data_IF_658453053222
#
_entry.id   IF_658453053222
#
_cell.length_a   1.000
_cell.length_b   1.000
_cell.length_c   1.000
_cell.angle_alpha   90.00
_cell.angle_beta   90.00
_cell.angle_gamma   90.00
#
_symmetry.space_group_name_H-M   'P 1'
#
loop_
_entity.id
_entity.type
_entity.pdbx_description
1 polymer ?
#
# COMPACT_ATOMS: atom_id res chain seq x y z
N UNK A 1 -27.64 -20.57 -9.45
CA UNK A 1 -27.70 -20.26 -8.26
C UNK A 1 -27.65 -18.62 -7.48
N UNK A 2 -29.20 -18.75 -7.17
CA UNK A 2 -29.02 -17.35 -6.59
C UNK A 2 -27.87 -17.57 -5.03
N UNK A 3 -27.31 -15.93 -5.45
CA UNK A 3 -26.66 -15.63 -4.07
C UNK A 3 -27.13 -15.06 -2.87
N UNK A 4 -27.19 -16.11 -1.64
CA UNK A 4 -27.50 -15.45 -0.73
C UNK A 4 -26.99 -13.68 -0.11
N UNK A 5 -27.94 -13.07 0.28
CA UNK A 5 -27.18 -11.82 0.78
C UNK A 5 -26.65 -10.67 -0.36
N UNK A 6 -26.66 -11.52 -1.96
CA UNK A 6 -26.03 -10.48 -2.61
C UNK A 6 -25.85 -9.10 -2.87
N UNK A 7 -27.56 -8.77 -2.59
CA UNK A 7 -28.34 -7.50 -2.57
C UNK A 7 -27.91 -6.40 -1.58
N UNK A 8 -27.70 -6.97 -0.14
CA UNK A 8 -26.75 -6.45 0.78
C UNK A 8 -25.56 -6.20 0.60
N UNK A 9 -24.71 -7.73 0.06
CA UNK A 9 -22.98 -7.16 -0.37
C UNK A 9 -22.73 -6.05 -1.37
N UNK A 10 -23.88 -5.91 -2.25
CA UNK A 10 -23.51 -5.04 -3.76
C UNK A 10 -24.07 -3.51 -2.88
N UNK A 11 -24.61 -3.43 -2.14
CA UNK A 11 -24.80 -2.80 -1.68
C UNK A 11 -23.68 -1.23 -0.01
N UNK A 12 -23.24 -2.77 -0.15
CA UNK A 12 -22.01 -2.61 1.03
C UNK A 12 -20.56 -1.93 0.24
N UNK A 13 -20.78 -2.81 -0.96
CA UNK A 13 -19.64 -2.16 -2.14
C UNK A 13 -19.93 -1.13 -2.71
N UNK A 14 -20.91 -0.52 -2.72
CA UNK A 14 -21.30 0.50 -3.66
C UNK A 14 -20.51 1.96 -2.77
N UNK A 15 -20.95 1.58 -1.15
CA UNK A 15 -20.38 2.61 0.07
C UNK A 15 -19.05 2.50 -0.17
N UNK A 16 -18.70 1.04 -0.19
CA UNK A 16 -17.10 1.29 0.15
C UNK A 16 -16.67 1.66 -1.43
N UNK A 17 -16.98 1.21 -2.69
CA UNK A 17 -16.44 2.20 -3.57
C UNK A 17 -16.44 3.73 -3.25
N UNK A 18 -17.31 4.36 -2.82
CA UNK A 18 -17.52 5.73 -2.48
C UNK A 18 -16.50 6.37 -1.69
N UNK A 19 -16.35 5.27 -0.76
CA UNK A 19 -15.07 5.43 0.13
C UNK A 19 -13.77 5.76 -0.85
N UNK A 20 -13.57 4.83 -1.37
CA UNK A 20 -12.17 4.69 -2.19
C UNK A 20 -12.33 5.91 -2.84
N UNK A 21 -13.50 5.78 -4.11
CA UNK A 21 -13.28 7.35 -4.81
C UNK A 21 -13.35 8.58 -3.97
N UNK A 22 -14.00 9.26 -2.97
CA UNK A 22 -13.99 10.35 -2.38
C UNK A 22 -12.45 10.33 -1.52
N UNK A 23 -11.58 9.33 -1.09
CA UNK A 23 -10.06 9.28 -0.77
C UNK A 23 -9.14 9.69 -1.69
N UNK A 24 -9.51 9.06 -2.69
CA UNK A 24 -8.74 8.79 -4.37
C UNK A 24 -8.75 11.14 -4.94
N UNK A 25 -10.25 11.51 -4.86
CA UNK A 25 -10.11 12.67 -5.13
C UNK A 25 -9.39 13.28 -4.32
N UNK A 26 -10.01 12.99 -2.64
CA UNK A 26 -9.14 14.33 -1.93
C UNK A 26 -7.74 14.03 -1.88
N UNK A 27 -6.83 13.06 -2.04
CA UNK A 27 -5.46 13.02 -2.73
C UNK A 27 -4.81 13.83 -4.28
N UNK A 28 -5.53 13.31 -5.05
CA UNK A 28 -5.58 13.46 -6.17
C UNK A 28 -5.79 14.98 -6.18
N UNK A 29 -6.16 15.74 -5.43
CA UNK A 29 -6.57 17.39 -5.48
C UNK A 29 -5.80 18.61 -5.48
N UNK A 30 -5.19 18.52 -7.16
CA UNK A 30 -3.85 19.41 -7.48
C UNK A 30 -4.53 20.96 -7.13
N UNK A 31 -6.01 20.98 -6.48
CA UNK A 31 -6.44 22.46 -6.87
C UNK A 31 -6.12 23.35 -5.33
N UNK A 32 -6.55 24.56 -5.20
CA UNK A 32 -6.21 25.45 -4.11
C UNK A 32 -6.77 24.61 -2.23
N UNK A 33 -5.92 24.75 -1.21
CA UNK A 33 -6.63 24.25 -0.18
C UNK A 33 -7.81 24.43 0.18
N UNK A 34 -8.52 25.14 -0.02
CA UNK A 34 -9.47 25.52 -0.12
C UNK A 34 -10.92 24.18 -0.79
N UNK A 35 -9.98 23.81 -1.80
CA UNK A 35 -11.28 22.70 -2.69
C UNK A 35 -11.02 21.34 -1.92
N UNK A 36 -9.86 21.55 -2.07
CA UNK A 36 -9.40 20.08 -0.92
C UNK A 36 -9.89 19.62 0.35
N UNK A 37 -9.88 21.19 1.22
CA UNK A 37 -10.76 21.07 2.42
C UNK A 37 -12.18 20.45 2.53
N UNK A 38 -12.65 21.19 0.98
CA UNK A 38 -14.10 20.61 1.08
C UNK A 38 -14.62 19.48 0.19
N UNK A 39 -13.57 18.69 0.17
CA UNK A 39 -13.64 16.99 -0.39
C UNK A 39 -13.64 16.40 0.91
N UNK A 40 -12.55 16.69 1.74
CA UNK A 40 -12.60 16.42 3.20
C UNK A 40 -13.94 16.33 3.65
N UNK A 41 -14.67 17.37 3.96
CA UNK A 41 -16.03 17.64 4.51
C UNK A 41 -17.35 17.22 3.79
N UNK A 42 -17.10 16.83 3.01
CA UNK A 42 -18.17 15.92 2.16
C UNK A 42 -17.63 14.44 2.20
N UNK A 43 -16.69 13.28 2.77
CA UNK A 43 -16.38 12.89 2.79
C UNK A 43 -16.76 12.82 4.66
N UNK A 44 -16.40 13.48 5.59
CA UNK A 44 -16.30 13.43 6.92
C UNK A 44 -17.90 13.64 7.38
N UNK A 45 -18.87 14.24 6.20
CA UNK A 45 -20.58 14.09 6.18
C UNK A 45 -21.09 13.08 5.34
N UNK A 46 -19.99 12.16 4.51
CA UNK A 46 -20.35 10.58 4.21
C UNK A 46 -20.62 9.66 5.66
N UNK A 47 -19.59 10.28 6.19
CA UNK A 47 -19.61 9.37 7.21
C UNK A 47 -20.48 9.11 8.58
N UNK A 48 -21.40 10.28 8.43
CA UNK A 48 -22.34 10.70 9.47
C UNK A 48 -23.37 10.26 8.49
N UNK A 49 -24.28 10.25 7.13
CA UNK A 49 -24.72 9.88 6.65
C UNK A 49 -25.29 8.35 6.90
N UNK A 50 -23.99 7.70 6.86
CA UNK A 50 -23.65 5.95 6.36
C UNK A 50 -23.48 5.62 8.02
N UNK A 51 -23.77 6.26 8.99
CA UNK A 51 -23.77 6.40 10.35
C UNK A 51 -22.41 5.00 10.66
N UNK A 52 -20.85 5.59 10.49
CA UNK A 52 -20.12 4.58 10.18
C UNK A 52 -19.77 3.66 11.25
N UNK A 53 -20.03 3.88 12.73
CA UNK A 53 -19.68 3.51 13.46
C UNK A 53 -20.45 2.34 14.08
N UNK A 54 -22.12 2.62 13.58
CA UNK A 54 -23.31 1.43 13.86
C UNK A 54 -22.68 0.28 12.29
N UNK A 55 -21.67 0.48 11.65
CA UNK A 55 -21.29 -0.62 10.65
C UNK A 55 -20.14 -1.00 10.83
N UNK A 56 -19.85 -1.97 11.18
CA UNK A 56 -18.18 -2.75 11.94
C UNK A 56 -17.44 -2.61 10.33
N UNK A 57 -18.60 -3.84 9.42
CA UNK A 57 -18.21 -4.10 7.87
C UNK A 57 -17.61 -3.05 6.92
N UNK A 58 -18.51 -1.77 7.39
CA UNK A 58 -18.08 -0.72 5.88
C UNK A 58 -16.63 0.04 6.92
N UNK A 59 -16.78 0.78 8.27
CA UNK A 59 -16.15 0.70 8.95
C UNK A 59 -14.71 -0.01 9.17
N UNK A 60 -14.48 -1.26 9.02
CA UNK A 60 -13.12 -1.92 8.91
C UNK A 60 -12.23 -1.48 7.27
N UNK A 61 -13.79 -1.79 6.34
CA UNK A 61 -13.12 -1.57 5.14
C UNK A 61 -12.74 -0.50 4.86
N UNK A 62 -12.97 0.80 5.28
CA UNK A 62 -12.60 2.24 5.24
C UNK A 62 -11.45 2.40 5.78
N UNK A 63 -11.11 1.94 6.64
CA UNK A 63 -9.60 1.90 7.79
C UNK A 63 -9.08 1.32 7.07
N UNK A 64 -9.05 -0.42 6.12
CA UNK A 64 -8.14 -0.55 5.24
C UNK A 64 -7.79 0.38 3.96
N UNK A 65 -8.81 0.71 3.31
CA UNK A 65 -8.53 1.84 2.33
C UNK A 65 -7.42 3.10 3.04
N UNK A 66 -7.67 3.71 3.37
CA UNK A 66 -7.27 4.34 4.24
C UNK A 66 -5.70 4.30 4.27
N UNK A 67 -5.40 2.81 4.90
CA UNK A 67 -4.03 2.88 5.00
C UNK A 67 -3.26 2.23 3.45
N UNK A 68 -4.44 1.39 2.85
CA UNK A 68 -3.55 0.98 1.83
C UNK A 68 -3.34 2.27 0.63
N UNK A 69 -4.31 3.45 0.44
CA UNK A 69 -4.36 4.68 0.01
C UNK A 69 -2.71 5.20 0.52
N UNK A 70 -2.49 5.72 1.95
CA UNK A 70 -1.27 5.94 2.60
C UNK A 70 -0.16 5.34 2.58
N UNK A 71 -0.41 4.48 1.40
CA UNK A 71 1.25 3.79 1.06
C UNK A 71 1.35 3.44 -0.46
N UNK A 72 0.42 3.10 -1.08
CA UNK A 72 0.34 2.77 -2.42
C UNK A 72 -0.30 3.74 -3.38
N UNK A 73 -1.23 5.00 -3.06
CA UNK A 73 -1.78 6.32 -4.15
C UNK A 73 -0.33 7.31 -3.78
N UNK A 74 -0.45 7.49 -5.27
CA UNK A 74 0.27 8.68 -5.83
C UNK A 74 1.60 8.78 -5.10
N UNK A 75 3.02 7.84 -4.98
CA UNK A 75 3.85 7.14 -4.87
C UNK A 75 5.08 8.27 -5.11
N UNK A 76 5.08 8.40 -6.25
CA UNK A 76 6.00 9.50 -7.02
C UNK A 76 6.43 10.55 -7.17
N UNK A 77 5.51 11.46 -6.77
CA UNK A 77 5.51 12.77 -6.81
C UNK A 77 7.23 13.31 -6.53
N UNK A 78 7.83 13.48 -7.61
CA UNK A 78 9.37 14.02 -7.18
C UNK A 78 9.54 15.54 -6.52
N UNK A 79 8.60 16.53 -6.59
CA UNK A 79 8.26 17.65 -6.13
C UNK A 79 7.71 17.76 -4.91
N UNK A 80 8.42 18.20 -3.88
CA UNK A 80 7.82 19.16 -2.35
C UNK A 80 7.98 18.02 -1.41
N UNK A 81 8.83 18.12 -0.53
CA UNK A 81 8.15 17.87 0.59
C UNK A 81 6.99 18.30 1.79
N UNK A 82 6.36 19.51 1.05
CA UNK A 82 5.00 20.24 1.06
C UNK A 82 4.04 19.48 0.75
N UNK A 83 3.99 18.55 -0.42
CA UNK A 83 3.29 17.52 -0.77
C UNK A 83 2.68 16.80 0.13
N UNK A 84 4.03 15.73 0.50
CA UNK A 84 3.77 15.06 1.81
C UNK A 84 3.49 15.55 2.96
N UNK A 85 3.82 17.06 3.44
CA UNK A 85 3.53 17.33 4.83
C UNK A 85 1.91 17.24 4.52
N UNK A 86 0.95 17.80 3.66
CA UNK A 86 0.09 18.24 3.27
C UNK A 86 -1.23 16.55 3.32
N UNK A 87 -0.75 15.74 2.56
CA UNK A 87 -1.22 14.86 2.73
C UNK A 87 -1.42 14.11 4.06
N UNK A 88 -0.11 13.83 4.86
CA UNK A 88 -0.25 13.60 6.33
C UNK A 88 -1.12 14.46 7.10
N UNK A 89 -1.35 15.81 6.77
CA UNK A 89 -2.13 15.83 7.88
C UNK A 89 -3.97 15.54 7.46
N UNK A 90 -3.82 15.30 6.09
CA UNK A 90 -5.34 15.20 5.72
C UNK A 90 -5.63 13.39 6.60
N UNK A 91 -4.30 12.91 6.27
CA UNK A 91 -4.74 11.42 7.21
C UNK A 91 -4.52 11.44 8.50
N UNK A 92 -3.87 12.56 9.39
CA UNK A 92 -4.67 13.23 10.48
C UNK A 92 -5.95 13.83 11.05
N UNK A 93 -5.90 14.16 10.18
CA UNK A 93 -7.63 15.27 10.24
C UNK A 93 -8.16 14.25 10.45
N UNK A 94 -8.60 13.15 9.32
CA UNK A 94 -9.57 11.95 9.27
C UNK A 94 -9.42 11.24 10.47
N UNK A 95 -8.24 10.69 10.67
CA UNK A 95 -8.09 9.78 11.83
C UNK A 95 -8.74 10.64 12.97
N UNK A 96 -8.57 11.56 13.41
CA UNK A 96 -9.02 12.17 14.28
C UNK A 96 -10.81 12.90 14.30
N UNK A 97 -11.23 12.46 13.34
CA UNK A 97 -12.40 12.71 13.24
C UNK A 97 -12.92 11.18 13.50
N UNK A 98 -12.34 10.13 12.92
CA UNK A 98 -12.82 9.08 13.48
C UNK A 98 -12.65 8.66 14.61
N UNK A 99 -11.30 9.00 15.43
CA UNK A 99 -11.62 9.14 16.88
C UNK A 99 -12.42 9.71 17.97
N UNK A 100 -12.69 10.86 17.48
CA UNK A 100 -13.42 11.94 18.31
C UNK A 100 -14.50 11.69 18.42
N UNK A 101 -15.47 11.68 16.90
CA UNK A 101 -16.73 11.65 16.37
C UNK A 101 -17.18 10.15 16.52
N UNK A 102 -16.02 9.78 15.41
CA UNK A 102 -16.72 8.12 15.08
C UNK A 102 -16.46 6.75 16.29
N UNK A 103 -16.33 7.42 17.39
CA UNK A 103 -15.55 6.29 18.24
C UNK A 103 -14.57 5.04 18.04
N UNK A 104 -14.03 5.35 17.25
CA UNK A 104 -13.05 4.43 16.45
C UNK A 104 -12.22 3.58 17.49
N UNK A 105 -11.98 4.14 18.77
CA UNK A 105 -11.45 3.22 20.13
C UNK A 105 -12.65 2.63 20.67
N UNK A 106 -13.43 2.35 20.73
CA UNK A 106 -14.60 1.36 21.27
C UNK A 106 -15.55 0.59 20.30
N UNK A 107 -14.94 1.33 18.74
CA UNK A 107 -15.67 0.06 17.90
C UNK A 107 -15.01 -0.77 17.66
N UNK A 108 -13.52 -0.93 18.07
CA UNK A 108 -12.68 -2.19 17.49
C UNK A 108 -11.96 -2.19 18.51
N UNK A 109 -11.37 -3.48 18.77
CA UNK A 109 -10.28 -4.14 19.27
C UNK A 109 -9.52 -3.60 19.39
N UNK A 110 -8.46 -2.83 20.47
CA UNK A 110 -6.76 -2.85 20.08
C UNK A 110 -6.40 -3.42 18.96
N UNK A 111 -5.81 -5.01 18.97
CA UNK A 111 -5.51 -5.58 18.32
C UNK A 111 -5.80 -5.76 16.83
N UNK A 112 -7.12 -5.17 16.38
CA UNK A 112 -7.73 -5.54 15.07
C UNK A 112 -7.39 -4.01 14.58
N UNK A 113 -7.55 -3.00 15.29
CA UNK A 113 -6.68 -1.50 14.49
C UNK A 113 -5.14 -1.72 14.93
N UNK A 114 -4.75 -2.54 15.56
CA UNK A 114 -3.28 -2.97 15.36
C UNK A 114 -2.74 -3.21 14.27
N UNK A 115 -3.39 -4.49 13.63
CA UNK A 115 -3.47 -5.34 12.68
C UNK A 115 -3.79 -4.69 11.19
N UNK A 116 -4.48 -3.64 11.77
CA UNK A 116 -5.00 -2.82 10.10
C UNK A 116 -3.89 -1.75 9.83
N UNK A 117 -3.41 -1.58 11.11
CA UNK A 117 -2.76 0.04 10.80
C UNK A 117 -1.15 -0.48 10.63
N UNK A 118 -1.13 -1.46 10.92
CA UNK A 118 0.57 -2.20 11.33
C UNK A 118 1.65 -2.09 9.78
N UNK A 119 1.10 -1.93 8.92
CA UNK A 119 1.69 -1.23 7.49
C UNK A 119 2.39 0.22 7.37
N UNK A 120 1.62 0.99 8.35
CA UNK A 120 2.18 2.34 8.03
C UNK A 120 2.61 2.58 9.72
N UNK A 121 3.39 2.64 9.79
CA UNK A 121 4.30 2.85 11.29
C UNK A 121 3.91 4.34 11.64
N UNK A 122 3.86 5.32 11.08
CA UNK A 122 3.35 7.02 11.03
C UNK A 122 1.99 6.67 11.74
N UNK A 123 1.26 5.97 11.43
CA UNK A 123 -0.55 5.68 11.66
C UNK A 123 -0.45 5.18 13.17
N UNK A 124 0.58 4.12 13.20
CA UNK A 124 0.52 3.74 14.44
C UNK A 124 1.43 4.83 15.73
N UNK A 125 2.12 5.70 15.56
CA UNK A 125 2.46 6.67 16.23
C UNK A 125 1.72 7.54 16.55
N UNK A 126 0.70 7.72 15.53
CA UNK A 126 -0.07 9.32 15.43
C UNK A 126 -1.22 8.05 16.26
N UNK A 127 -1.77 6.95 16.22
CA UNK A 127 -2.73 5.96 16.86
C UNK A 127 -2.25 5.80 18.77
N UNK A 128 -0.58 5.62 18.82
CA UNK A 128 -0.39 5.73 20.24
C UNK A 128 -0.53 6.95 20.82
N UNK A 129 -0.06 8.19 19.96
CA UNK A 129 0.00 9.84 20.64
C UNK A 129 -1.58 9.95 20.96
N UNK A 130 -2.31 9.68 20.36
CA UNK A 130 -3.93 10.00 20.42
C UNK A 130 -4.28 8.88 21.64
N UNK A 131 -3.50 7.87 22.59
CA UNK A 131 -3.66 7.04 23.22
C UNK A 131 -4.91 5.92 23.02
N UNK A 132 -4.50 5.65 21.80
CA UNK A 132 -5.23 4.05 21.34
C UNK A 132 -4.75 3.10 21.89
N UNK A 133 -3.77 3.18 21.72
CA UNK A 133 -2.73 2.10 21.89
C UNK A 133 -1.38 2.18 23.76
N UNK A 134 -1.54 1.30 24.43
CA UNK A 134 -0.90 1.85 25.59
C UNK A 134 0.55 1.12 25.38
N UNK A 135 1.52 1.76 26.29
CA UNK A 135 2.83 1.02 25.74
C UNK A 135 3.05 -0.28 26.05
N UNK A 136 2.40 -1.05 27.12
CA UNK A 136 2.69 -2.27 27.42
C UNK A 136 1.66 -3.05 25.95
N UNK A 137 0.64 -2.78 25.71
CA UNK A 137 0.30 -3.33 24.39
C UNK A 137 1.27 -3.43 23.04
N UNK A 138 1.98 -1.93 22.55
CA UNK A 138 2.67 -1.92 21.76
C UNK A 138 4.14 -2.97 22.18
N UNK A 139 4.61 -2.74 22.96
CA UNK A 139 5.93 -3.46 23.10
C UNK A 139 5.44 -5.08 23.24
N UNK A 140 4.26 -5.81 23.26
CA UNK A 140 3.28 -7.04 23.50
C UNK A 140 3.82 -7.01 21.58
N UNK A 141 3.05 -6.27 21.04
CA UNK A 141 3.46 -6.53 19.55
C UNK A 141 4.64 -6.97 19.24
N UNK A 142 5.17 -5.61 19.12
CA UNK A 142 6.88 -5.48 18.51
C UNK A 142 7.55 -6.52 18.99
N UNK A 143 7.47 -7.34 20.25
CA UNK A 143 7.99 -8.42 20.43
C UNK A 143 7.60 -9.79 19.86
N UNK A 144 6.15 -9.80 19.88
CA UNK A 144 5.40 -11.14 19.12
C UNK A 144 5.97 -11.12 17.73
N UNK A 145 5.55 -10.14 17.25
CA UNK A 145 6.17 -9.73 15.45
C UNK A 145 7.21 -10.26 15.19
N UNK A 146 8.06 -9.77 15.96
CA UNK A 146 9.73 -9.72 15.99
C UNK A 146 10.16 -8.28 14.73
N UNK A 147 9.21 -7.25 14.93
CA UNK A 147 9.55 -6.48 13.75
C UNK A 147 10.69 -5.56 14.19
N UNK A 148 11.84 -5.53 13.94
CA UNK A 148 12.85 -4.96 13.96
C UNK A 148 12.36 -3.38 13.44
N UNK A 149 12.00 -3.12 12.45
CA UNK A 149 11.73 -1.68 11.82
C UNK A 149 10.63 -0.87 12.60
N UNK A 150 9.73 -1.69 13.24
CA UNK A 150 8.91 -1.35 14.00
C UNK A 150 9.70 -0.86 15.14
N UNK A 151 10.48 -2.16 15.60
CA UNK A 151 11.33 -1.62 17.43
C UNK A 151 11.77 0.00 16.64
N UNK A 152 13.08 -0.23 15.41
CA UNK A 152 13.97 1.05 15.63
C UNK A 152 13.13 2.49 15.54
N UNK A 153 11.65 2.04 15.00
CA UNK A 153 10.92 3.54 14.83
C UNK A 153 10.38 3.79 15.70
N UNK A 154 9.91 3.32 16.90
CA UNK A 154 9.50 3.34 18.03
C UNK A 154 10.64 3.67 19.63
N UNK A 155 12.01 3.60 18.99
CA UNK A 155 13.02 3.32 20.17
C UNK A 155 12.28 4.69 21.17
N UNK A 156 12.43 5.80 20.61
CA UNK A 156 12.26 7.00 21.39
C UNK A 156 11.11 6.86 22.53
N UNK A 157 10.14 6.30 21.90
CA UNK A 157 8.51 6.56 23.00
C UNK A 157 9.55 5.16 24.32
N UNK A 158 9.71 4.09 23.27
CA UNK A 158 10.32 2.70 24.57
C UNK A 158 11.16 3.06 25.36
N UNK A 159 12.40 3.93 25.17
CA UNK A 159 13.40 4.25 25.62
C UNK A 159 13.45 4.96 26.96
N UNK A 160 12.36 5.98 26.91
CA UNK A 160 11.83 6.82 27.86
C UNK A 160 10.72 5.94 28.56
N UNK A 161 9.32 5.39 28.29
CA UNK A 161 8.64 4.89 28.64
C UNK A 161 9.10 3.62 29.68
N UNK A 162 9.61 2.77 28.70
CA UNK A 162 10.41 1.53 29.64
C UNK A 162 11.59 1.28 29.29
N UNK A 163 12.62 1.70 29.44
CA UNK A 163 14.11 1.69 29.54
C UNK A 163 14.38 0.07 29.71
N UNK A 164 13.70 -0.49 30.62
CA UNK A 164 14.30 -2.13 30.97
C UNK A 164 13.99 -3.08 29.50
N UNK A 165 12.50 -2.66 28.80
CA UNK A 165 12.50 -3.29 28.14
C UNK A 165 13.21 -3.01 26.69
N UNK A 166 13.44 -1.94 26.44
CA UNK A 166 14.08 -1.46 25.73
C UNK A 166 15.30 -2.23 25.42
N UNK A 167 16.35 -2.56 26.54
CA UNK A 167 17.63 -3.54 26.62
C UNK A 167 16.89 -4.20 26.27
N UNK A 168 15.25 -5.61 26.54
CA UNK A 168 15.33 -6.52 26.09
C UNK A 168 15.11 -6.40 24.83
N UNK A 169 14.48 -5.72 23.91
CA UNK A 169 14.40 -5.61 22.99
C UNK A 169 15.56 -5.54 22.05
N UNK A 170 16.75 -4.39 22.55
CA UNK A 170 17.78 -4.49 21.78
C UNK A 170 18.79 -5.98 22.02
N UNK A 171 18.73 -7.04 22.76
CA UNK A 171 19.01 -8.04 22.67
C UNK A 171 18.06 -9.40 21.94
N UNK A 172 16.85 -9.12 22.14
CA UNK A 172 15.83 -9.91 20.87
C UNK A 172 16.55 -9.89 19.62
N UNK A 173 17.06 -8.62 18.95
CA UNK A 173 17.20 -8.47 17.43
C UNK A 173 18.43 -8.13 17.89
N UNK A 174 19.59 -8.62 18.49
CA UNK A 174 20.97 -8.71 18.16
C UNK A 174 21.36 -7.15 17.90
N UNK A 175 20.87 -6.07 18.84
CA UNK A 175 21.38 -4.83 18.41
C UNK A 175 22.61 -4.13 19.23
N UNK A 176 23.74 -3.39 19.17
CA UNK A 176 24.17 -2.55 19.94
C UNK A 176 23.62 -1.39 19.75
N UNK A 177 24.04 -0.36 21.26
CA UNK A 177 23.86 1.04 20.98
C UNK A 177 24.39 1.60 19.45
N UNK A 178 25.78 1.28 18.95
CA UNK A 178 26.48 1.86 17.82
C UNK A 178 25.21 1.27 16.44
N UNK A 179 24.84 0.12 16.61
CA UNK A 179 23.99 -0.25 15.74
C UNK A 179 22.82 0.81 15.40
N UNK A 180 22.08 0.68 16.85
CA UNK A 180 20.97 1.97 16.38
C UNK A 180 21.84 3.24 16.15
N UNK A 181 22.67 3.80 16.75
CA UNK A 181 23.34 4.92 16.29
C UNK A 181 23.47 5.61 15.11
N UNK A 182 24.04 4.32 14.27
CA UNK A 182 24.08 4.17 12.80
C UNK A 182 23.13 4.41 12.24
N UNK A 183 22.60 3.54 12.30
CA UNK A 183 20.78 3.70 11.60
C UNK A 183 20.61 4.74 12.09
N UNK A 184 20.42 6.11 12.79
CA UNK A 184 20.16 7.32 12.98
C UNK A 184 21.34 7.96 12.38
N UNK A 185 22.50 7.81 12.16
CA UNK A 185 23.66 8.87 11.90
C UNK A 185 23.63 8.84 10.54
N UNK A 186 23.46 7.86 9.45
CA UNK A 186 22.86 7.52 8.27
C UNK A 186 21.76 8.95 7.56
N UNK A 187 20.73 9.33 8.82
CA UNK A 187 20.04 10.28 8.00
C UNK A 187 20.23 11.67 8.33
N UNK A 188 21.45 12.11 9.10
CA UNK A 188 21.94 13.46 9.38
C UNK A 188 23.38 13.30 8.84
N UNK A 189 23.88 12.64 8.76
CA UNK A 189 25.17 12.63 8.01
C UNK A 189 26.46 13.10 9.25
N UNK A 190 27.66 12.88 9.05
CA UNK A 190 28.51 13.07 10.52
C UNK A 190 28.44 14.46 10.73
N UNK A 191 28.28 15.49 10.27
CA UNK A 191 27.94 16.72 11.21
C UNK A 191 27.16 17.45 12.13
N UNK A 192 25.98 16.50 12.13
CA UNK A 192 25.13 17.14 13.25
C UNK A 192 25.15 16.36 14.90
N UNK A 193 25.78 17.27 15.44
CA UNK A 193 26.18 17.19 17.10
C UNK A 193 24.87 16.73 17.78
N UNK A 194 25.38 15.23 18.45
CA UNK A 194 24.49 14.66 19.25
C UNK A 194 23.33 15.39 19.92
N UNK A 195 23.78 16.06 20.52
CA UNK A 195 22.40 16.95 21.89
C UNK A 195 21.23 17.28 21.06
N UNK A 196 20.82 17.54 19.90
CA UNK A 196 19.70 17.43 19.26
C UNK A 196 19.52 16.40 18.57
N UNK A 197 19.37 15.56 18.15
CA UNK A 197 18.66 14.52 17.40
C UNK A 197 16.92 14.95 17.50
N UNK A 198 16.09 15.83 16.94
CA UNK A 198 14.83 15.72 16.71
C UNK A 198 14.52 14.35 16.01
N UNK A 199 14.49 13.16 16.93
CA UNK A 199 13.79 11.90 16.74
C UNK A 199 12.35 12.18 16.07
N UNK A 200 11.46 13.27 16.38
CA UNK A 200 10.33 13.62 15.88
C UNK A 200 10.60 13.82 13.60
N UNK A 201 11.62 15.03 13.88
CA UNK A 201 11.51 15.54 12.56
C UNK A 201 12.10 14.26 11.83
N UNK A 202 13.01 13.29 12.18
CA UNK A 202 13.25 12.25 11.24
C UNK A 202 12.35 11.35 11.02
N UNK A 203 11.42 11.31 11.54
CA UNK A 203 9.79 10.11 11.48
C UNK A 203 8.93 11.21 10.93
N UNK A 204 9.07 12.15 10.79
CA UNK A 204 8.19 12.64 9.89
C UNK A 204 8.50 12.49 8.45
N UNK A 205 9.50 12.21 8.39
CA UNK A 205 10.26 11.65 6.85
C UNK A 205 9.70 9.82 6.19
N UNK A 206 9.09 9.64 5.27
CA UNK A 206 8.75 8.38 4.90
C UNK A 206 9.50 7.51 4.20
N UNK A 207 10.22 8.25 3.42
CA UNK A 207 11.37 7.66 2.49
C UNK A 207 12.16 7.58 3.17
N UNK A 208 13.59 6.71 2.58
CA UNK A 208 15.01 6.62 3.51
C UNK A 208 15.54 7.57 3.28
N UNK A 209 16.28 8.42 3.95
CA UNK A 209 16.90 9.27 3.98
C UNK A 209 18.31 9.46 3.46
N UNK A 210 19.00 8.04 3.16
CA UNK A 210 20.47 8.16 2.89
C UNK A 210 20.49 8.94 1.65
N UNK A 211 21.85 9.81 1.54
CA UNK A 211 22.43 10.28 0.65
C UNK A 211 22.07 10.40 -0.68
N UNK A 212 21.96 9.25 -1.32
CA UNK A 212 22.07 8.51 -2.66
C UNK A 212 20.56 8.56 -2.74
N UNK A 213 19.86 8.18 -1.60
CA UNK A 213 18.30 8.26 -2.08
C UNK A 213 17.90 9.42 -2.49
N UNK A 214 17.84 10.49 -1.39
CA UNK A 214 17.43 12.04 -1.93
C UNK A 214 18.04 12.11 -3.13
N UNK A 215 18.82 12.24 -3.70
CA UNK A 215 19.45 12.59 -4.62
C UNK A 215 18.87 11.90 -6.03
N UNK A 216 18.68 10.68 -5.84
CA UNK A 216 18.04 9.86 -6.97
C UNK A 216 16.21 10.64 -6.76
N UNK A 217 15.47 10.72 -5.61
CA UNK A 217 14.14 11.25 -5.87
C UNK A 217 13.69 12.69 -5.69
N UNK A 218 15.30 13.56 -5.78
CA UNK A 218 15.59 14.86 -6.42
C UNK A 218 15.61 14.84 -8.39
N UNK A 219 15.12 13.74 -8.84
CA UNK A 219 16.42 13.58 -9.87
C UNK A 219 17.19 14.43 -10.88
N UNK A 220 18.02 15.07 -9.96
CA UNK A 220 19.14 16.06 -10.59
C UNK A 220 20.52 14.74 -10.51
N UNK A 221 20.07 14.82 -11.94
CA UNK A 221 21.44 13.95 -12.75
C UNK A 221 23.17 14.62 -12.16
N UNK A 222 22.74 15.74 -12.35
CA UNK A 222 24.41 16.71 -12.14
C UNK A 222 24.72 16.12 -10.60
N UNK A 223 23.91 16.07 -9.79
CA UNK A 223 24.00 15.75 -8.03
C UNK A 223 24.66 14.13 -8.15
N UNK A 224 23.55 13.45 -8.84
CA UNK A 224 24.22 11.80 -8.86
C UNK A 224 25.44 11.74 -9.52
N UNK A 225 25.99 12.26 -10.58
CA UNK A 225 27.12 11.72 -11.11
C UNK A 225 28.16 12.61 -10.09
N UNK A 226 28.27 13.66 -9.43
CA UNK A 226 28.84 14.38 -8.34
C UNK A 226 29.21 13.76 -7.14
N UNK A 227 27.93 12.96 -7.12
CA UNK A 227 28.06 11.76 -5.63
C UNK A 227 28.80 10.69 -6.28
N UNK A 228 28.60 9.87 -7.12
CA UNK A 228 29.46 8.65 -7.62
C UNK A 228 30.96 8.94 -8.06
N UNK A 229 30.71 9.98 -8.09
CA UNK A 229 32.25 10.61 -8.75
C UNK A 229 33.50 11.12 -7.65
N UNK A 230 32.59 11.35 -6.19
CA UNK A 230 33.38 11.38 -4.86
C UNK A 230 33.47 9.95 -4.52
N UNK A 231 32.51 9.05 -4.65
CA UNK A 231 32.97 7.65 -3.84
C UNK A 231 33.76 6.94 -5.41
N UNK A 232 35.22 6.90 -5.09
CA UNK A 232 35.72 6.30 -6.52
C UNK A 232 35.51 4.69 -7.04
N UNK A 233 35.12 3.90 -5.44
CA UNK A 233 34.67 2.68 -5.89
C UNK A 233 33.19 2.22 -5.69
N UNK A 234 32.38 3.37 -6.49
CA UNK A 234 30.82 3.00 -6.09
C UNK A 234 29.90 2.54 -6.79
N UNK A 235 30.01 1.28 -7.04
CA UNK A 235 28.73 0.23 -7.72
C UNK A 235 27.75 0.76 -7.90
N UNK A 236 27.47 1.09 -9.70
CA UNK A 236 25.87 1.36 -10.21
C UNK A 236 24.99 0.22 -9.62
N UNK A 237 25.38 -0.99 -9.49
CA UNK A 237 24.65 -2.17 -9.30
C UNK A 237 23.98 -2.23 -7.93
N UNK A 238 24.90 -1.04 -6.99
CA UNK A 238 24.66 -1.61 -5.55
C UNK A 238 23.13 -1.10 -5.42
N UNK A 239 22.44 -1.20 -3.76
CA UNK A 239 21.31 -1.33 -3.41
C UNK A 239 21.30 -0.23 -2.12
N UNK A 240 20.37 0.20 -2.65
CA UNK A 240 20.21 1.26 -1.51
C UNK A 240 19.20 0.93 -0.11
N UNK A 241 19.94 0.74 1.06
CA UNK A 241 19.52 -0.35 2.04
C UNK A 241 17.92 -0.10 2.73
N UNK A 242 17.25 -0.94 2.97
CA UNK A 242 15.86 -0.62 3.65
C UNK A 242 16.04 0.42 5.05
N UNK A 243 14.95 0.98 4.60
CA UNK A 243 14.95 2.33 5.80
C UNK A 243 13.81 1.60 6.96
N UNK A 244 13.87 2.07 8.46
CA UNK A 244 13.29 1.23 9.33
C UNK A 244 11.99 2.50 9.09
N UNK A 245 11.76 4.04 8.35
CA UNK A 245 11.06 4.93 7.99
C UNK A 245 10.24 4.25 6.86
N UNK A 246 10.83 3.79 5.81
CA UNK A 246 9.55 3.52 4.35
C UNK A 246 8.71 2.23 5.34
N UNK A 247 7.45 3.20 4.55
CA UNK A 247 6.26 1.85 4.92
C UNK A 247 6.02 1.43 3.78
N UNK A 248 6.58 1.33 2.40
CA UNK A 248 6.06 0.80 1.39
C UNK A 248 7.08 -0.36 1.18
N UNK A 249 6.39 -1.56 1.37
CA UNK A 249 7.14 -2.75 0.78
C UNK A 249 8.22 -3.49 0.23
N UNK A 250 7.29 -2.98 -1.20
CA UNK A 250 7.91 -3.37 -2.22
C UNK A 250 9.55 -2.18 -2.57
N UNK A 251 8.86 -1.36 -1.44
CA UNK A 251 10.66 -0.25 -1.72
C UNK A 251 11.61 -0.65 -0.87
N UNK A 252 10.89 -0.74 0.58
CA UNK A 252 11.67 -1.02 1.56
C UNK A 252 12.53 -2.45 1.29
N UNK A 253 11.63 -3.06 1.15
CA UNK A 253 12.19 -4.79 0.79
C UNK A 253 13.49 -4.89 2.14
N UNK A 254 12.91 -5.64 2.98
CA UNK A 254 13.48 -5.36 4.31
C UNK A 254 14.53 -6.29 4.58
N UNK A 255 15.03 -7.41 3.06
CA UNK A 255 15.93 -8.24 3.25
C UNK A 255 16.98 -7.94 2.65
N UNK A 256 17.01 -7.07 1.11
CA UNK A 256 18.04 -6.68 0.19
C UNK A 256 17.70 -5.33 -0.07
N UNK A 257 16.92 -4.74 0.24
CA UNK A 257 17.07 -3.40 -0.12
C UNK A 257 16.37 -3.17 -1.46
N UNK A 258 16.47 -2.05 -2.47
CA UNK A 258 16.20 -2.09 -3.71
C UNK A 258 17.51 -1.50 -4.70
N UNK A 259 17.52 -1.79 -5.88
CA UNK A 259 18.75 -1.57 -6.48
C UNK A 259 18.83 -0.23 -6.81
N UNK A 260 20.02 0.20 -7.13
CA UNK A 260 19.62 2.03 -7.41
C UNK A 260 19.17 2.56 -9.32
N UNK A 261 19.02 1.39 -9.47
CA UNK A 261 17.93 1.42 -10.59
C UNK A 261 16.38 1.70 -10.83
N UNK A 262 16.51 0.31 -10.02
CA UNK A 262 15.12 -0.03 -9.69
C UNK A 262 14.49 1.05 -8.50
N UNK A 263 15.18 1.70 -7.93
CA UNK A 263 14.93 2.72 -7.13
C UNK A 263 14.46 3.85 -8.11
N UNK A 264 15.13 4.76 -9.37
CA UNK A 264 14.93 5.44 -10.20
C UNK A 264 13.77 5.59 -11.03
N UNK A 265 13.26 3.57 -10.96
CA UNK A 265 12.16 3.82 -11.91
C UNK A 265 11.01 3.74 -10.65
N UNK A 266 10.97 3.33 -9.48
CA UNK A 266 9.89 3.44 -8.25
C UNK A 266 9.32 4.76 -8.29
N UNK A 267 10.57 6.02 -8.25
CA UNK A 267 10.38 7.46 -7.91
C UNK A 267 10.21 8.26 -9.69
N UNK A 268 9.97 7.62 -10.39
CA UNK A 268 9.54 8.66 -12.14
C UNK A 268 11.31 9.18 -12.10
N UNK A 269 12.58 8.89 -11.33
CA UNK A 269 13.50 9.90 -11.52
C UNK A 269 14.05 9.40 -13.14
N UNK A 270 13.38 9.78 -14.01
CA UNK A 270 14.10 9.78 -15.56
C UNK A 270 14.86 9.81 -15.96
N UNK A 271 15.93 11.32 -14.99
CA UNK A 271 17.17 11.72 -15.70
C UNK A 271 18.32 10.66 -14.86
N UNK A 272 17.92 10.49 -13.98
CA UNK A 272 18.75 9.37 -13.17
C UNK A 272 18.83 8.12 -13.46
N UNK A 273 17.46 7.75 -14.08
CA UNK A 273 17.35 6.49 -14.60
C UNK A 273 17.53 6.12 -16.09
N UNK A 274 17.88 6.98 -16.85
CA UNK A 274 18.74 7.21 -18.30
C UNK A 274 20.04 6.85 -18.46
N UNK A 275 20.59 7.65 -17.45
CA UNK A 275 22.70 7.57 -16.99
C UNK A 275 22.43 6.31 -16.36
N UNK A 276 21.68 5.56 -15.53
CA UNK A 276 22.34 3.81 -15.29
C UNK A 276 21.98 2.90 -16.81
N UNK A 277 20.87 3.49 -17.26
CA UNK A 277 20.49 3.15 -18.21
C UNK A 277 21.56 2.78 -20.03
N UNK A 278 22.30 4.15 -20.00
CA UNK A 278 23.22 4.23 -20.60
C UNK A 278 24.67 3.39 -20.12
N UNK A 279 24.57 3.65 -18.62
CA UNK A 279 25.88 2.67 -18.61
C UNK A 279 25.81 1.53 -18.55
N UNK A 280 24.42 0.78 -19.07
CA UNK A 280 24.07 -0.59 -19.01
C UNK A 280 24.24 -1.54 -17.30
N UNK A 281 23.58 -0.62 -16.40
CA UNK A 281 23.64 -1.19 -15.15
C UNK A 281 22.03 -2.20 -15.26
N UNK A 282 22.59 -3.87 -14.79
CA UNK A 282 21.92 -4.52 -14.47
C UNK A 282 20.25 -4.77 -14.15
N UNK A 283 19.44 -5.27 -14.62
CA UNK A 283 18.10 -5.18 -14.33
C UNK A 283 17.62 -6.28 -14.49
N UNK A 284 16.04 -7.26 -14.10
CA UNK A 284 15.74 -8.34 -13.94
C UNK A 284 14.44 -8.28 -14.75
N UNK A 285 13.44 -8.98 -15.08
CA UNK A 285 12.11 -9.44 -15.04
C UNK A 285 11.37 -8.49 -13.98
N UNK A 286 11.91 -8.88 -12.42
CA UNK A 286 11.26 -8.11 -11.53
C UNK A 286 11.48 -6.63 -11.20
N UNK A 287 12.70 -6.30 -12.25
CA UNK A 287 12.61 -4.47 -12.01
C UNK A 287 11.67 -3.74 -12.61
N UNK A 288 10.59 -4.54 -13.73
CA UNK A 288 9.79 -4.14 -14.47
C UNK A 288 8.62 -3.36 -13.30
N UNK A 289 8.58 -4.14 -12.45
CA UNK A 289 7.35 -3.80 -11.43
C UNK A 289 7.67 -2.31 -10.83
N UNK A 290 8.69 -1.89 -10.91
CA UNK A 290 9.26 -0.83 -10.24
C UNK A 290 8.62 0.01 -10.98
N UNK A 291 9.07 0.57 -12.37
CA UNK A 291 8.05 1.30 -13.53
C UNK A 291 7.09 1.67 -13.36
N UNK A 292 6.56 0.79 -13.15
CA UNK A 292 4.99 0.70 -13.03
C UNK A 292 4.38 1.48 -11.50
N UNK A 293 5.31 0.96 -10.00
CA UNK A 293 5.23 1.83 -9.00
C UNK A 293 5.48 2.71 -9.28
N UNK A 294 6.36 3.81 -10.27
CA UNK A 294 6.72 5.03 -10.38
C UNK A 294 6.31 6.09 -11.13
N UNK A 295 4.85 5.36 -12.19
CA UNK A 295 3.93 5.64 -12.79
C UNK A 295 5.18 6.85 -14.07
N UNK A 296 5.96 5.71 -14.66
CA UNK A 296 6.68 6.73 -15.38
C UNK A 296 6.42 5.77 -16.78
N UNK A 297 5.06 6.82 -17.85
CA UNK A 297 5.70 6.18 -19.00
C UNK A 297 6.69 5.98 -20.00
N UNK A 298 7.46 7.28 -20.05
CA UNK A 298 8.43 7.31 -20.62
C UNK A 298 9.54 6.05 -19.83
N UNK A 299 9.92 6.07 -18.82
CA UNK A 299 10.49 4.66 -18.69
C UNK A 299 10.30 3.09 -19.04
N UNK A 300 8.95 3.15 -18.84
CA UNK A 300 7.84 1.91 -19.23
C UNK A 300 8.29 1.70 -20.86
N UNK A 301 8.35 2.81 -21.50
CA UNK A 301 8.40 2.62 -23.05
C UNK A 301 10.22 2.21 -23.64
N UNK A 302 10.64 3.13 -22.71
CA UNK A 302 12.36 2.98 -22.92
C UNK A 302 12.91 1.17 -22.37
N UNK A 303 11.92 0.71 -21.89
CA UNK A 303 12.34 -0.63 -21.20
C UNK A 303 12.00 -1.55 -22.69
N UNK A 304 10.88 -1.28 -22.81
CA UNK A 304 9.98 -2.09 -24.24
C UNK A 304 10.97 -1.99 -25.49
N UNK A 305 11.78 -1.01 -25.21
CA UNK A 305 12.71 -0.62 -27.00
C UNK A 305 13.67 -1.65 -26.80
N UNK A 306 14.30 -1.85 -25.55
CA UNK A 306 15.17 -2.49 -25.44
C UNK A 306 15.08 -3.37 -25.43
N UNK A 307 14.22 -4.28 -25.51
CA UNK A 307 13.37 -5.39 -25.11
C UNK A 307 13.56 -5.70 -26.76
N UNK A 308 13.34 -5.52 -27.72
CA UNK A 308 13.58 -5.56 -29.32
C UNK A 308 14.73 -5.97 -29.75
N UNK A 309 15.59 -6.06 -28.62
CA UNK A 309 17.47 -6.45 -29.26
C UNK A 309 17.99 -7.68 -28.92
N UNK A 310 17.86 -7.89 -27.29
CA UNK A 310 18.25 -8.92 -26.75
C UNK A 310 17.98 -9.59 -24.81
N UNK A 311 16.63 -9.41 -25.36
CA UNK A 311 15.65 -10.05 -24.01
C UNK A 311 14.42 -10.20 -24.01
N UNK A 312 13.86 -11.61 -23.90
CA UNK A 312 12.28 -11.81 -23.59
C UNK A 312 11.95 -11.21 -22.06
N UNK A 313 11.72 -10.16 -22.21
CA UNK A 313 11.37 -9.46 -20.95
C UNK A 313 9.57 -9.37 -21.07
N UNK A 314 9.34 -10.42 -20.55
CA UNK A 314 6.90 -10.02 -21.04
C UNK A 314 6.74 -9.72 -19.58
N UNK A 315 5.94 -8.87 -19.77
CA UNK A 315 4.83 -8.22 -18.94
C UNK A 315 4.21 -9.47 -18.15
N UNK A 316 4.33 -9.95 -17.09
CA UNK A 316 3.32 -10.80 -16.62
C UNK A 316 1.80 -10.29 -15.73
N UNK A 317 0.96 -11.51 -15.14
CA UNK A 317 -0.25 -10.91 -14.62
C UNK A 317 0.18 -10.10 -12.92
N UNK A 318 1.45 -10.55 -12.62
CA UNK A 318 1.78 -9.62 -11.28
C UNK A 318 2.47 -8.00 -11.48
N UNK A 319 2.69 -7.98 -12.56
CA UNK A 319 2.94 -6.38 -13.08
C UNK A 319 1.40 -5.85 -13.39
N UNK A 320 0.70 -6.34 -13.95
CA UNK A 320 -1.22 -5.83 -14.21
C UNK A 320 -1.47 -6.05 -12.65
N UNK A 321 -1.23 -7.09 -11.67
CA UNK A 321 -1.82 -6.35 -10.29
C UNK A 321 -1.15 -5.49 -9.79
N UNK A 322 0.01 -5.06 -10.39
CA UNK A 322 1.27 -3.69 -9.03
C UNK A 322 0.13 -2.56 -9.99
N UNK A 323 0.09 -2.49 -11.37
CA UNK A 323 -0.55 -1.43 -11.43
C UNK A 323 -2.36 -1.25 -11.01
N UNK A 324 -2.40 -2.11 -11.17
CA UNK A 324 -4.35 -2.01 -9.73
C UNK A 324 -3.65 -1.32 -8.60
N UNK A 325 -2.77 -2.29 -7.79
CA UNK A 325 -2.25 -1.63 -6.47
C UNK A 325 -2.03 -0.61 -6.13
N UNK A 326 -1.75 0.29 -7.17
CA UNK A 326 -1.18 1.41 -7.15
C UNK A 326 -1.98 2.44 -7.81
N UNK A 327 -3.18 2.00 -8.41
CA UNK A 327 -3.75 2.42 -8.99
C UNK A 327 -3.95 3.88 -10.37
N UNK A 328 -2.78 3.06 -11.43
CA UNK A 328 -2.26 3.95 -12.21
C UNK A 328 -3.50 3.68 -13.55
N UNK A 329 -4.21 4.34 -13.88
CA UNK A 329 -5.29 3.49 -14.33
C UNK A 329 -4.76 4.10 -16.14
N UNK A 330 -4.36 4.88 -16.75
CA UNK A 330 -3.44 4.66 -18.01
C UNK A 330 -2.69 3.15 -18.18
N UNK A 331 -2.03 2.93 -17.02
CA UNK A 331 -0.84 1.63 -17.41
C UNK A 331 -1.91 0.05 -16.88
N UNK A 332 -3.39 0.26 -16.57
CA UNK A 332 -4.57 -0.60 -16.35
C UNK A 332 -4.87 -0.72 -17.48
N UNK A 333 -5.16 -0.03 -18.14
CA UNK A 333 -5.72 0.53 -19.65
C UNK A 333 -4.72 -0.12 -21.09
N UNK A 334 -3.71 0.33 -20.84
CA UNK A 334 -2.20 -0.44 -21.37
C UNK A 334 -2.05 -1.68 -21.46
N UNK A 335 -2.26 -2.04 -20.07
CA UNK A 335 -2.41 -3.65 -19.99
C UNK A 335 -3.20 -4.27 -20.73
N UNK A 336 -4.25 -4.24 -20.54
CA UNK A 336 -5.86 -4.27 -20.63
C UNK A 336 -5.82 -4.35 -22.21
N UNK A 337 -4.94 -3.35 -23.11
CA UNK A 337 -5.01 -3.44 -24.68
C UNK A 337 -4.20 -4.07 -25.33
N UNK A 338 -2.90 -4.24 -24.22
CA UNK A 338 -1.67 -5.27 -24.58
C UNK A 338 -2.19 -6.82 -24.74
N UNK A 339 -2.95 -7.13 -23.44
CA UNK A 339 -3.92 -8.63 -23.32
C UNK A 339 -4.60 -9.04 -24.10
N UNK A 340 -5.38 -8.01 -24.81
CA UNK A 340 -6.03 -8.29 -25.79
C UNK A 340 -5.56 -8.75 -26.97
N UNK A 341 -4.33 -8.19 -27.56
CA UNK A 341 -3.61 -8.33 -28.61
C UNK A 341 -3.01 -9.76 -28.75
N UNK A 342 -2.39 -10.19 -27.29
CA UNK A 342 -1.27 -11.13 -27.42
C UNK A 342 -1.80 -12.39 -27.01
N UNK A 343 -2.68 -12.67 -26.08
CA UNK A 343 -3.06 -14.02 -25.49
C UNK A 343 -4.63 -14.55 -25.66
N UNK A 344 -5.16 -14.97 -26.43
CA UNK A 344 -6.32 -15.90 -26.11
C UNK A 344 -6.77 -16.77 -24.75
N UNK A 345 -5.86 -16.48 -23.93
CA UNK A 345 -6.12 -17.93 -23.04
C UNK A 345 -5.48 -17.72 -21.87
N UNK A 346 -5.50 -16.02 -20.88
CA UNK A 346 -4.99 -16.64 -19.57
C UNK A 346 -5.96 -15.26 -18.36
N UNK A 347 -6.29 -14.23 -19.29
CA UNK A 347 -7.04 -13.50 -18.26
C UNK A 347 -8.38 -13.99 -18.21
N UNK A 348 -8.74 -14.66 -18.67
CA UNK A 348 -10.55 -15.25 -19.19
C UNK A 348 -11.24 -16.95 -18.49
N UNK A 349 -10.70 -17.03 -16.99
CA UNK A 349 -10.68 -17.13 -15.76
C UNK A 349 -11.33 -16.11 -15.04
N UNK A 350 -12.42 -15.33 -15.70
CA UNK A 350 -12.63 -14.18 -14.69
C UNK A 350 -14.00 -14.96 -13.65
N UNK A 351 -13.07 -15.43 -13.45
CA UNK A 351 -14.08 -16.27 -12.23
C UNK A 351 -13.83 -15.39 -10.95
N UNK A 352 -15.24 -15.48 -9.79
CA UNK A 352 -15.45 -14.43 -8.48
C UNK A 352 -14.12 -14.22 -7.95
N UNK A 353 -13.74 -15.91 -7.97
CA UNK A 353 -12.09 -16.07 -7.17
C UNK A 353 -11.05 -15.28 -7.52
N UNK A 354 -10.63 -14.81 -9.26
CA UNK A 354 -9.68 -14.13 -9.63
C UNK A 354 -9.90 -13.30 -9.31
N UNK A 355 -11.17 -12.08 -8.74
CA UNK A 355 -11.09 -10.49 -8.80
C UNK A 355 -11.34 -10.48 -7.09
N UNK A 356 -11.57 -11.42 -6.30
CA UNK A 356 -11.63 -11.93 -5.00
C UNK A 356 -10.05 -11.66 -4.69
N UNK A 357 -9.62 -12.48 -5.21
CA UNK A 357 -7.43 -12.73 -5.26
C UNK A 357 -7.19 -11.46 -5.27
N UNK A 358 -7.54 -11.05 -7.04
CA UNK A 358 -6.93 -9.44 -7.35
C UNK A 358 -7.46 -8.23 -5.96
N UNK A 359 -8.46 -8.07 -5.48
CA UNK A 359 -8.97 -7.02 -4.11
C UNK A 359 -8.12 -7.31 -3.14
N UNK A 360 -8.14 -8.55 -2.82
CA UNK A 360 -7.15 -8.76 -1.80
C UNK A 360 -5.86 -8.76 -1.58
N UNK A 361 -5.12 -8.45 -2.58
CA UNK A 361 -3.81 -8.16 -3.14
C UNK A 361 -4.03 -6.48 -2.97
N UNK A 362 -4.77 -5.92 -3.56
CA UNK A 362 -4.53 -4.90 -4.07
C UNK A 362 -5.44 -4.22 -3.84
N UNK A 363 -6.46 -4.37 -2.89
CA UNK A 363 -7.04 -3.62 -1.97
C UNK A 363 -8.64 -2.40 -2.77
N UNK A 364 -7.93 -2.51 -4.35
CA UNK A 364 -8.80 -1.68 -5.12
C UNK A 364 -10.57 -1.96 -5.16
N UNK A 365 -11.50 -1.52 -4.70
CA UNK A 365 -12.74 -2.12 -4.85
C UNK A 365 -13.26 -1.52 -5.91
N UNK A 366 -12.90 -1.15 -6.70
CA UNK A 366 -13.54 -1.22 -8.29
C UNK A 366 -13.20 -2.55 -9.04
N UNK A 367 -12.72 -2.95 -8.80
CA UNK A 367 -12.36 -4.60 -8.91
C UNK A 367 -13.77 -5.16 -8.48
N UNK A 368 -13.64 -5.23 -7.58
CA UNK A 368 -15.22 -5.93 -7.14
C UNK A 368 -16.48 -5.29 -7.53
N UNK A 369 -16.25 -4.16 -7.67
CA UNK A 369 -17.65 -3.33 -7.98
C UNK A 369 -17.69 -3.54 -9.55
N UNK A 370 -16.87 -3.49 -10.47
CA UNK A 370 -16.66 -3.82 -11.55
C UNK A 370 -17.64 -5.46 -11.44
N UNK A 371 -16.89 -6.04 -11.46
CA UNK A 371 -17.30 -7.48 -11.06
C UNK A 371 -18.73 -7.97 -10.76
N UNK A 372 -19.31 -7.42 -9.63
CA UNK A 372 -20.38 -7.40 -9.37
C UNK A 372 -21.61 -6.18 -9.22
N UNK A 373 -21.20 -5.11 -10.18
CA UNK A 373 -22.17 -3.94 -10.69
C UNK A 373 -22.02 -3.73 -12.10
N UNK A 374 -21.27 -4.07 -12.56
CA UNK A 374 -21.53 -4.16 -14.38
C UNK A 374 -21.62 -5.43 -15.16
N UNK A 375 -21.31 -6.88 -14.22
CA UNK A 375 -21.92 -8.45 -14.51
C UNK A 375 -23.79 -8.53 -14.33
N UNK A 376 -24.17 -7.16 -13.84
CA UNK A 376 -25.37 -7.66 -14.17
C UNK A 376 -25.94 -7.69 -15.93
N UNK A 377 -26.25 -8.68 -15.90
CA UNK A 377 -26.72 -8.81 -17.54
C UNK A 377 -27.76 -8.27 -17.72
N UNK A 378 -27.81 -6.88 -17.87
CA UNK A 378 -28.69 -5.86 -18.60
C UNK A 378 -28.27 -4.83 -19.42
N UNK A 379 -29.37 -4.85 -19.86
CA UNK A 379 -29.31 -4.07 -21.29
C UNK A 379 -28.65 -2.46 -20.45
N UNK A 380 -27.76 -1.49 -21.72
CA UNK A 380 -27.88 -0.88 -21.49
C UNK A 380 -28.16 0.65 -20.50
N UNK A 381 -26.65 0.94 -20.22
CA UNK A 381 -26.91 2.32 -19.40
C UNK A 381 -25.17 3.35 -19.98
N UNK A 382 -25.35 4.40 -20.00
CA UNK A 382 -24.27 5.48 -20.48
C UNK A 382 -22.96 5.34 -19.94
N UNK A 383 -21.63 5.01 -19.81
CA UNK A 383 -21.02 5.95 -19.96
C UNK A 383 -20.56 7.30 -18.77
N UNK A 384 -19.66 6.80 -17.37
CA UNK A 384 -18.71 7.70 -17.19
C UNK A 384 -17.08 7.50 -16.82
N UNK A 385 -17.01 8.31 -17.30
CA UNK A 385 -15.24 8.22 -17.75
C UNK A 385 -14.18 7.50 -16.96
N UNK A 386 -14.44 7.06 -15.65
CA UNK A 386 -13.57 6.27 -14.84
C UNK A 386 -13.27 4.93 -14.92
N UNK A 387 -14.04 4.31 -15.97
CA UNK A 387 -13.82 2.61 -16.36
C UNK A 387 -12.41 2.61 -16.24
N UNK A 388 -12.13 1.36 -15.46
CA UNK A 388 -10.90 0.44 -15.39
C UNK A 388 -10.91 -0.76 -16.56
N UNK A 389 -12.28 -0.89 -16.68
CA UNK A 389 -12.42 -2.30 -17.67
C UNK A 389 -13.67 -2.42 -18.53
N UNK A 390 -12.81 -2.78 -20.01
CA UNK A 390 -13.76 -2.31 -20.83
C UNK A 390 -14.73 -3.94 -20.57
N UNK A 391 -15.93 -4.06 -21.42
CA UNK A 391 -16.75 -4.89 -21.40
C UNK A 391 -16.94 -5.89 -22.55
N UNK A 392 -16.64 -6.72 -21.98
CA UNK A 392 -17.36 -8.24 -22.32
C UNK A 392 -17.43 -9.47 -22.28
N UNK A 393 -18.29 -10.40 -22.27
CA UNK A 393 -18.97 -11.69 -22.34
C UNK A 393 -19.66 -12.36 -20.98
N UNK A 394 -20.55 -12.82 -21.53
CA UNK A 394 -21.56 -13.59 -20.71
C UNK A 394 -20.75 -14.81 -19.35
N UNK A 395 -20.98 -14.63 -18.09
CA UNK A 395 -20.45 -15.63 -17.27
C UNK A 395 -20.93 -16.50 -16.81
N UNK A 396 -20.64 -18.16 -17.37
CA UNK A 396 -21.58 -19.44 -16.65
C UNK A 396 -20.32 -20.53 -16.57
N UNK A 397 -20.15 -19.63 -15.38
CA UNK A 397 -19.28 -20.77 -14.18
C UNK A 397 -19.79 -21.26 -13.49
N UNK A 398 -20.58 -22.41 -12.75
CA UNK A 398 -20.00 -22.91 -11.40
C UNK A 398 -18.98 -22.51 -10.33
N UNK A 399 -19.15 -21.77 -9.65
CA UNK A 399 -18.37 -21.11 -8.67
C UNK A 399 -17.98 -22.27 -7.56
N UNK A 400 -16.79 -22.97 -7.11
CA UNK A 400 -16.66 -23.62 -5.54
C UNK A 400 -16.48 -22.83 -4.76
N UNK A 401 -18.02 -22.26 -4.09
CA UNK A 401 -17.37 -21.71 -3.02
C UNK A 401 -16.52 -21.72 -1.80
N UNK A 402 -16.70 -22.95 -1.59
CA UNK A 402 -15.79 -23.12 -0.56
C UNK A 402 -14.07 -23.11 -0.67
N UNK A 403 -13.67 -24.12 -1.90
CA UNK A 403 -12.35 -23.47 -2.36
C UNK A 403 -12.15 -21.93 -2.37
N UNK A 404 -13.48 -20.75 -2.96
CA UNK A 404 -13.02 -19.55 -2.75
C UNK A 404 -12.91 -18.71 -1.42
N UNK A 405 -13.81 -19.50 -0.55
CA UNK A 405 -13.91 -19.04 0.72
C UNK A 405 -11.95 -19.66 1.79
N UNK A 406 -11.91 -20.50 1.28
CA UNK A 406 -10.57 -21.51 1.98
C UNK A 406 -9.70 -20.46 1.66
N UNK A 407 -9.42 -20.03 0.36
CA UNK A 407 -8.20 -19.61 -0.22
C UNK A 407 -8.48 -17.91 0.58
N UNK A 408 -9.63 -17.43 0.37
CA UNK A 408 -9.77 -15.84 1.22
C UNK A 408 -9.03 -16.03 2.65
N UNK A 409 -9.38 -17.29 3.09
CA UNK A 409 -8.74 -17.69 4.76
C UNK A 409 -7.36 -18.04 4.47
N UNK A 410 -7.01 -18.25 3.39
CA UNK A 410 -5.52 -18.93 3.47
C UNK A 410 -5.06 -17.38 2.81
N UNK A 411 -4.95 -16.09 2.67
CA UNK A 411 -4.57 -15.57 2.08
C UNK A 411 -3.63 -14.90 3.65
N UNK A 412 -2.42 -14.40 3.25
CA UNK A 412 -1.27 -13.95 3.92
C UNK A 412 -2.27 -12.76 4.99
N UNK A 413 -2.49 -11.99 4.07
CA UNK A 413 -3.37 -10.53 4.50
C UNK A 413 -4.49 -11.33 5.25
N UNK A 414 -5.44 -10.10 6.19
CA UNK A 414 -6.87 -11.35 6.47
C UNK A 414 -7.67 -10.25 5.61
N UNK A 415 -8.67 -11.54 5.23
CA UNK A 415 -9.70 -10.23 4.29
C UNK A 415 -10.64 -9.42 5.07
N UNK A 416 -10.70 -8.63 4.02
CA UNK A 416 -11.93 -7.72 4.41
C UNK A 416 -13.18 -8.36 4.98
N UNK A 417 -13.95 -7.59 6.10
CA UNK A 417 -15.08 -8.81 6.98
C UNK A 417 -15.91 -8.32 6.06
N UNK A 418 -16.06 -7.54 5.21
CA UNK A 418 -17.59 -7.71 4.39
C UNK A 418 -17.51 -9.13 3.29
N UNK A 419 -16.50 -9.42 2.69
CA UNK A 419 -16.19 -9.80 2.08
C UNK A 419 -16.28 -11.50 2.25
N UNK A 420 -16.12 -11.46 3.85
CA UNK A 420 -15.80 -13.12 4.81
C UNK A 420 -17.55 -12.99 4.94
N UNK A 421 -18.33 -11.79 5.26
CA UNK A 421 -19.37 -12.18 5.91
C UNK A 421 -20.58 -12.86 4.58
N UNK A 422 -20.19 -11.53 2.99
CA UNK A 422 -21.28 -12.48 2.33
C UNK A 422 -21.08 -14.02 1.70
N UNK A 423 -19.59 -14.18 1.49
CA UNK A 423 -19.46 -15.79 1.55
C UNK A 423 -19.76 -16.75 2.85
N UNK A 424 -20.08 -16.22 4.42
CA UNK A 424 -20.41 -17.13 5.11
C UNK A 424 -22.36 -17.61 4.99
N UNK A 425 -22.65 -16.62 4.28
CA UNK A 425 -24.53 -16.61 3.92
C UNK A 425 -24.35 -17.39 2.79
N UNK A 426 -23.64 -18.25 2.37
CA UNK A 426 -24.24 -19.15 0.96
C UNK A 426 -24.29 -20.13 2.10
N UNK A 427 -25.60 -21.08 1.25
CA UNK A 427 -25.62 -22.19 1.96
C UNK A 427 -24.45 -23.33 1.28
N UNK A 428 -23.76 -23.71 0.86
CA UNK A 428 -23.47 -24.18 0.32
C UNK A 428 -22.27 -24.86 0.88
N UNK A 429 -21.87 -23.55 1.89
CA UNK A 429 -20.52 -23.69 2.17
C UNK A 429 -20.52 -24.75 3.20
N UNK A 430 -19.49 -25.80 3.43
CA UNK A 430 -18.80 -26.83 4.06
C UNK A 430 -17.83 -26.30 4.98
N UNK A 431 -18.50 -25.65 6.22
CA UNK A 431 -17.43 -25.08 7.15
C UNK A 431 -16.03 -26.34 7.54
N UNK A 432 -16.29 -27.73 7.16
CA UNK A 432 -15.33 -28.48 7.67
C UNK A 432 -14.63 -28.79 6.34
N UNK A 433 -14.48 -28.33 5.21
CA UNK A 433 -14.36 -29.15 4.08
C UNK A 433 -12.78 -29.83 4.22
N UNK A 434 -12.10 -29.04 4.61
CA UNK A 434 -10.53 -29.02 5.18
C UNK A 434 -9.79 -29.48 6.20
N UNK A 435 -10.46 -30.45 7.38
CA UNK A 435 -10.07 -30.30 8.98
C UNK A 435 -9.69 -29.46 9.39
N UNK A 436 -9.82 -28.10 9.19
CA UNK A 436 -9.45 -27.12 10.02
C UNK A 436 -10.67 -26.24 10.53
N UNK A 437 -10.38 -26.38 11.65
CA UNK A 437 -12.14 -25.60 12.55
C UNK A 437 -11.29 -24.30 12.71
N UNK A 438 -12.43 -23.45 11.44
CA UNK A 438 -12.26 -22.01 11.70
C UNK A 438 -12.85 -21.58 13.21
N UNK A 439 -11.91 -21.25 14.21
CA UNK A 439 -12.72 -20.96 15.60
C UNK A 439 -13.06 -19.25 15.09
N UNK A 440 -14.07 -18.81 14.66
CA UNK A 440 -14.43 -17.62 14.90
C UNK A 440 -14.77 -17.27 16.12
N UNK A 441 -13.45 -16.47 16.51
CA UNK A 441 -13.50 -15.76 17.81
C UNK A 441 -14.40 -14.25 17.54
N UNK A 442 -15.70 -14.43 18.10
CA UNK A 442 -16.35 -13.34 18.09
C UNK A 442 -15.94 -12.27 19.34
N UNK A 443 -15.82 -11.19 18.25
CA UNK A 443 -14.83 -9.82 18.97
C UNK A 443 -15.73 -9.06 19.57
#
# INVERSE_FOLDING_TARGET
MELNGISEFRKELEIINSFQTKMISILSCDESQVSQMKQVYELLNFFEEITISQNFSLYEAFLRILVHLSIYFNFPETKVEVIYLKRQEIFSLILKELIFKHSLKTSFHQFSLFVIFKSNKHFLLFLFEEGIFDISFMLKKISFFRDKNLFLFFIPEIQIMNPKFYENLKKQFKLTEEDIKNEYLKIYGEKEEEEKRNYTEIRRKIHSQEELAKIIQSDVVNDFISFISKNSNFDLNSRIRPSFLENNPDINNDNEGISVLEYSMAFGSINVFRYLWIKKVKYSKNSLKYCLIGNHYEILHLLEEDEKEESQIEFDDNNYRKSIEYYHPEIIEYFSNFNYINHSNKINDSTLFSFINIFSQTYNVEILNYFFLQNEISQFSPITESQYFSTSNHFNSTFDINTILFDVINFQQSPFYFVYNFLLKQTNIDINFHDSILILVNS
#
